data_IF_913375423207
#
_entry.id   IF_913375423207
#
_cell.length_a   1.000
_cell.length_b   1.000
_cell.length_c   1.000
_cell.angle_alpha   90.00
_cell.angle_beta   90.00
_cell.angle_gamma   90.00
#
_symmetry.space_group_name_H-M   'P 1'
#
loop_
_entity.id
_entity.type
_entity.pdbx_description
1 polymer ?
#
# COMPACT_ATOMS: atom_id res chain seq x y z
N UNK A 1 18.05 0.32 45.69
CA UNK A 1 16.85 -0.26 45.83
C UNK A 1 16.10 0.35 44.70
N UNK A 2 16.00 -0.98 43.43
CA UNK A 2 15.58 -0.63 42.02
C UNK A 2 13.79 -1.11 42.32
N UNK A 3 13.18 0.11 41.58
CA UNK A 3 11.91 0.31 41.50
C UNK A 3 11.96 -0.79 40.46
N UNK A 4 11.15 -1.91 40.49
CA UNK A 4 10.68 -2.68 39.70
C UNK A 4 9.29 -2.87 38.45
N UNK A 5 8.47 -2.19 39.43
CA UNK A 5 6.92 -1.51 38.69
C UNK A 5 6.86 -0.56 38.94
N UNK A 6 6.17 1.02 38.40
CA UNK A 6 5.60 2.13 38.01
C UNK A 6 4.15 1.11 38.07
N UNK A 7 3.41 1.89 39.67
CA UNK A 7 2.25 1.30 39.68
C UNK A 7 1.21 2.48 39.06
N UNK A 8 0.36 2.37 38.37
CA UNK A 8 -0.92 3.03 37.99
C UNK A 8 -1.00 4.39 39.08
N UNK A 9 -0.92 4.63 40.33
CA UNK A 9 -1.36 5.28 40.79
C UNK A 9 -0.30 6.13 41.20
N UNK A 10 1.21 6.12 40.68
CA UNK A 10 2.10 6.69 40.96
C UNK A 10 2.07 7.99 39.86
N UNK A 11 1.26 7.42 39.03
CA UNK A 11 1.31 8.42 37.50
C UNK A 11 0.27 9.82 37.37
N UNK A 12 0.30 10.83 37.36
CA UNK A 12 -0.50 11.71 37.05
C UNK A 12 -0.75 11.51 35.83
N UNK A 13 -2.08 10.71 35.12
CA UNK A 13 -2.73 10.94 33.84
C UNK A 13 -2.78 12.30 32.93
N UNK A 14 -2.69 13.20 33.84
CA UNK A 14 -2.58 14.23 33.12
C UNK A 14 -1.12 15.12 32.64
N UNK A 15 -0.02 14.68 33.20
CA UNK A 15 1.36 14.79 32.56
C UNK A 15 1.80 13.90 31.52
N UNK A 16 2.61 15.04 31.05
CA UNK A 16 3.37 14.49 29.45
C UNK A 16 4.18 13.83 29.91
N UNK A 17 4.24 12.60 29.49
CA UNK A 17 5.78 11.48 29.88
C UNK A 17 6.45 11.39 28.53
N UNK A 18 8.02 11.57 29.04
CA UNK A 18 8.71 11.34 27.74
C UNK A 18 9.36 10.45 28.22
N UNK A 19 8.99 9.18 27.38
CA UNK A 19 10.33 7.98 27.24
C UNK A 19 11.53 8.52 26.71
N UNK A 20 12.46 8.12 27.70
CA UNK A 20 13.80 8.37 26.73
C UNK A 20 14.78 7.28 26.60
N UNK A 21 14.38 6.02 27.32
CA UNK A 21 14.51 4.75 26.87
C UNK A 21 13.87 3.81 26.28
N UNK A 22 14.72 2.57 25.61
CA UNK A 22 13.57 1.70 24.09
C UNK A 22 12.64 1.25 25.19
N UNK A 23 11.21 1.45 24.23
CA UNK A 23 10.07 0.84 24.70
C UNK A 23 9.84 0.00 23.94
N UNK A 24 10.40 -1.37 24.89
CA UNK A 24 10.42 -2.66 24.11
C UNK A 24 8.65 -3.34 23.81
N UNK A 25 8.60 -3.47 22.97
CA UNK A 25 6.78 -4.22 22.63
C UNK A 25 7.09 -3.97 20.88
N UNK A 26 6.89 -5.28 20.42
CA UNK A 26 6.42 -5.82 18.88
C UNK A 26 5.17 -4.56 18.40
N UNK A 27 5.58 -3.97 17.30
CA UNK A 27 4.53 -3.48 16.60
C UNK A 27 4.77 -2.03 16.81
N UNK A 28 5.47 -1.44 17.27
CA UNK A 28 5.25 0.01 17.37
C UNK A 28 5.68 0.70 16.01
N UNK A 29 4.35 1.76 15.67
CA UNK A 29 4.22 2.36 14.46
C UNK A 29 5.28 3.68 14.94
N UNK A 30 6.70 3.94 13.72
CA UNK A 30 7.10 4.93 13.94
C UNK A 30 6.79 5.91 13.05
N UNK A 31 5.99 5.84 11.77
CA UNK A 31 5.40 7.09 10.75
C UNK A 31 4.25 6.49 9.58
N UNK A 32 3.43 7.28 9.46
CA UNK A 32 2.80 6.82 8.70
C UNK A 32 3.00 7.83 7.51
N UNK A 33 2.64 7.89 6.17
CA UNK A 33 2.68 8.57 5.24
C UNK A 33 1.03 8.08 4.65
N UNK A 34 0.58 8.97 3.50
CA UNK A 34 -0.31 8.45 2.84
C UNK A 34 -0.50 9.91 1.64
N UNK A 35 -1.09 9.54 0.90
CA UNK A 35 -1.54 10.09 -0.58
C UNK A 35 -2.90 9.73 -1.09
N UNK A 36 -3.17 10.95 -1.51
CA UNK A 36 -4.59 9.94 -2.25
C UNK A 36 -4.17 10.72 -4.00
N UNK A 37 -4.70 9.67 -4.25
CA UNK A 37 -4.99 9.57 -5.87
C UNK A 37 -6.63 10.07 -6.56
N UNK A 38 -6.40 11.03 -6.80
CA UNK A 38 -8.07 11.85 -7.31
C UNK A 38 -8.08 10.44 -8.49
N UNK A 39 -9.76 10.75 -8.60
CA UNK A 39 -10.51 9.63 -9.40
C UNK A 39 -10.21 10.23 -11.14
N UNK A 40 -9.31 9.57 -11.40
CA UNK A 40 -9.29 9.69 -12.89
C UNK A 40 -9.13 8.38 -13.75
N UNK A 41 -9.19 8.39 -15.16
CA UNK A 41 -8.97 7.21 -15.50
C UNK A 41 -7.74 6.62 -16.25
N UNK A 42 -7.12 5.41 -14.98
CA UNK A 42 -5.46 4.93 -15.52
C UNK A 42 -6.10 3.34 -16.36
N UNK A 43 -5.78 3.97 -17.19
CA UNK A 43 -5.73 2.37 -18.57
C UNK A 43 -4.67 1.84 -18.46
N UNK A 44 -4.67 0.49 -19.22
CA UNK A 44 -3.45 -0.41 -19.78
C UNK A 44 -4.04 -1.47 -20.78
N UNK A 45 -3.94 -1.75 -21.39
CA UNK A 45 -3.53 -2.99 -22.63
C UNK A 45 -2.73 -3.64 -22.29
N UNK A 46 -1.46 -3.52 -22.28
CA UNK A 46 -0.54 -3.82 -21.60
C UNK A 46 -0.75 -5.61 -20.50
N UNK A 47 0.34 -6.94 -21.31
CA UNK A 47 0.12 -7.79 -20.59
C UNK A 47 1.54 -7.99 -19.64
N UNK A 48 2.49 -6.35 -20.05
CA UNK A 48 3.33 -6.53 -19.29
C UNK A 48 2.92 -5.14 -17.69
N UNK A 49 3.47 -5.19 -16.65
CA UNK A 49 3.20 -4.22 -15.74
C UNK A 49 3.79 -2.89 -16.15
N UNK A 50 2.58 -1.90 -15.94
CA UNK A 50 2.47 -0.71 -16.43
C UNK A 50 2.68 0.21 -15.01
N UNK A 51 3.41 1.12 -14.88
CA UNK A 51 3.08 2.31 -13.84
C UNK A 51 1.70 2.83 -13.94
N UNK A 52 0.89 3.22 -12.66
CA UNK A 52 -0.04 3.66 -12.20
C UNK A 52 0.50 5.21 -12.62
N UNK A 53 1.53 5.87 -12.46
CA UNK A 53 2.16 7.22 -12.59
C UNK A 53 1.72 7.77 -11.20
N UNK A 54 1.44 7.18 -10.47
CA UNK A 54 1.54 8.00 -9.16
C UNK A 54 2.28 6.98 -7.75
N UNK A 55 3.00 7.38 -6.99
CA UNK A 55 3.77 6.78 -6.31
C UNK A 55 3.74 7.48 -4.87
N UNK A 56 4.54 7.17 -3.48
CA UNK A 56 4.77 7.38 -2.08
C UNK A 56 6.12 7.19 -1.95
N UNK A 57 6.80 7.73 -1.30
CA UNK A 57 8.09 7.78 -0.79
C UNK A 57 8.31 7.44 0.71
N UNK A 58 9.13 6.88 1.48
CA UNK A 58 9.06 6.99 2.84
C UNK A 58 10.53 6.73 2.93
N UNK A 59 10.88 7.56 4.15
CA UNK A 59 12.97 7.18 4.57
C UNK A 59 12.86 6.42 5.74
N UNK A 60 13.13 4.97 5.72
CA UNK A 60 12.80 4.52 7.09
C UNK A 60 13.80 4.95 8.30
N UNK A 61 13.50 4.73 9.23
CA UNK A 61 14.69 5.36 10.14
C UNK A 61 15.87 4.26 10.90
N UNK A 62 15.57 2.65 10.59
CA UNK A 62 16.21 2.09 10.80
C UNK A 62 16.30 1.09 9.49
N UNK A 63 17.19 0.20 9.23
CA UNK A 63 17.92 -0.93 8.37
C UNK A 63 16.75 -2.16 8.75
N UNK A 64 16.46 -2.00 9.49
CA UNK A 64 15.55 -3.45 10.33
C UNK A 64 13.90 -2.83 10.17
N UNK A 65 13.68 -1.71 9.89
CA UNK A 65 12.57 -0.95 10.10
C UNK A 65 11.45 -2.24 8.63
N UNK A 66 10.20 -2.21 9.09
CA UNK A 66 9.29 -3.03 8.03
C UNK A 66 8.72 -2.15 7.72
N UNK A 67 8.28 -1.65 6.63
CA UNK A 67 7.39 -1.09 5.67
C UNK A 67 6.30 -1.55 5.40
N UNK A 68 4.60 -1.37 6.07
CA UNK A 68 3.36 -1.43 5.54
C UNK A 68 2.83 -1.17 4.74
N UNK A 69 2.17 -1.43 3.24
CA UNK A 69 2.19 -0.77 1.78
C UNK A 69 0.80 -1.02 1.72
N UNK A 70 -0.10 -0.52 1.80
CA UNK A 70 -1.36 -0.71 1.42
C UNK A 70 -2.26 0.44 0.17
N UNK A 71 -2.84 -0.38 -1.11
CA UNK A 71 -3.32 0.45 -1.82
C UNK A 71 -5.12 -0.24 -1.80
N UNK A 72 -5.92 1.41 -1.66
CA UNK A 72 -7.57 1.04 -1.43
C UNK A 72 -7.91 2.33 -1.82
N UNK A 73 -9.19 1.86 -1.99
CA UNK A 73 -10.04 2.47 -2.78
C UNK A 73 -10.04 2.47 -4.43
N UNK A 74 -10.38 3.20 -5.14
CA UNK A 74 -10.50 3.13 -7.03
C UNK A 74 -11.84 2.58 -7.15
N UNK A 75 -11.83 2.48 -8.41
CA UNK A 75 -13.04 1.69 -9.32
C UNK A 75 -12.07 0.84 -10.40
N UNK A 76 -11.41 -0.35 -10.12
CA UNK A 76 -11.22 -1.75 -10.63
C UNK A 76 -12.03 -2.11 -11.77
N UNK A 77 -11.99 -2.12 -13.00
CA UNK A 77 -12.48 -2.59 -13.80
C UNK A 77 -11.61 -3.39 -15.13
N UNK A 78 -12.38 -4.81 -15.05
CA UNK A 78 -12.39 -5.41 -16.55
C UNK A 78 -13.43 -5.90 -17.00
N UNK A 79 -13.03 -5.34 -19.05
CA UNK A 79 -14.48 -5.08 -19.28
C UNK A 79 -15.20 -6.23 -20.35
N UNK A 80 -14.38 -6.92 -19.90
CA UNK A 80 -14.36 -8.30 -20.75
C UNK A 80 -14.59 -9.78 -20.07
N UNK A 81 -15.20 -10.36 -20.62
CA UNK A 81 -15.69 -11.89 -19.76
C UNK A 81 -14.40 -12.61 -19.85
N UNK A 82 -14.71 -12.93 -18.46
CA UNK A 82 -12.58 -14.06 -18.18
C UNK A 82 -11.59 -12.96 -18.40
N UNK A 83 -11.62 -11.75 -18.22
CA UNK A 83 -10.53 -10.79 -18.33
C UNK A 83 -10.56 -10.61 -17.18
N UNK A 84 -9.38 -10.36 -16.54
CA UNK A 84 -8.73 -9.58 -14.97
C UNK A 84 -7.25 -8.92 -15.32
N UNK A 85 -7.50 -7.89 -14.03
CA UNK A 85 -6.77 -7.22 -13.65
C UNK A 85 -5.42 -7.52 -12.79
N UNK A 86 -4.66 -7.58 -13.25
CA UNK A 86 -3.37 -7.92 -12.33
C UNK A 86 -2.60 -6.59 -11.44
N UNK A 87 -2.60 -6.17 -10.66
CA UNK A 87 -1.81 -5.27 -9.86
C UNK A 87 -0.62 -5.85 -8.65
N UNK A 88 0.20 -4.92 -8.80
CA UNK A 88 1.66 -5.41 -7.95
C UNK A 88 2.59 -4.20 -7.54
N UNK A 89 3.19 -3.98 -6.78
CA UNK A 89 3.74 -2.78 -5.98
C UNK A 89 5.35 -3.12 -6.31
N UNK A 90 5.89 -1.94 -7.13
CA UNK A 90 7.20 -1.58 -7.12
C UNK A 90 7.98 -0.81 -6.39
N UNK A 91 9.12 -1.27 -5.67
CA UNK A 91 10.08 -0.57 -5.01
C UNK A 91 11.16 -0.15 -5.43
N UNK A 92 11.23 1.14 -6.27
CA UNK A 92 11.91 1.12 -7.11
C UNK A 92 11.89 0.80 -8.63
N UNK A 93 12.73 0.29 -9.02
CA UNK A 93 12.51 -0.90 -10.38
C UNK A 93 12.21 -2.41 -10.05
N UNK A 94 11.89 -2.46 -8.53
CA UNK A 94 12.18 -4.11 -8.38
C UNK A 94 10.63 -4.39 -7.94
N UNK A 95 10.30 -5.29 -8.92
CA UNK A 95 8.45 -5.73 -8.93
C UNK A 95 8.58 -6.57 -7.44
N UNK A 96 7.74 -6.23 -6.40
CA UNK A 96 7.81 -6.84 -5.00
C UNK A 96 7.22 -8.44 -5.26
N UNK A 97 6.07 -8.72 -6.23
CA UNK A 97 5.38 -10.12 -6.75
C UNK A 97 5.10 -9.88 -7.92
N UNK A 98 5.92 -10.79 -8.52
CA UNK A 98 6.25 -10.97 -10.06
C UNK A 98 4.83 -11.47 -10.49
N UNK A 99 4.14 -12.34 -9.70
CA UNK A 99 2.52 -13.10 -9.91
C UNK A 99 1.92 -12.00 -9.59
N UNK A 100 1.99 -10.68 -9.64
CA UNK A 100 0.91 -9.89 -8.97
C UNK A 100 0.54 -10.24 -7.22
N UNK A 101 0.10 -9.10 -6.72
CA UNK A 101 -0.43 -9.37 -5.45
C UNK A 101 -2.01 -8.89 -5.14
N UNK A 102 -2.83 -8.79 -6.27
CA UNK A 102 -4.16 -8.95 -6.36
C UNK A 102 -5.18 -9.00 -8.07
N UNK A 103 -5.89 -9.61 -7.96
CA UNK A 103 -6.38 -10.27 -9.31
C UNK A 103 -7.88 -9.55 -8.87
N UNK A 104 -8.16 -8.37 -9.74
CA UNK A 104 -9.51 -8.27 -10.22
C UNK A 104 -9.87 -8.87 -11.55
N UNK A 105 -11.10 -9.98 -11.61
CA UNK A 105 -11.85 -10.33 -12.87
C UNK A 105 -13.11 -9.77 -12.88
N UNK A 106 -13.46 -10.25 -14.12
CA UNK A 106 -14.94 -10.44 -14.97
C UNK A 106 -15.47 -11.54 -15.27
N UNK A 107 -16.33 -12.11 -14.84
CA UNK A 107 -17.23 -12.95 -15.18
C UNK A 107 -17.80 -13.02 -16.10
N UNK A 108 -18.63 -11.70 -16.15
CA UNK A 108 -19.85 -11.63 -16.80
C UNK A 108 -20.38 -10.53 -17.70
N UNK A 109 -20.92 -10.52 -18.73
CA UNK A 109 -21.11 -9.13 -19.51
C UNK A 109 -21.31 -8.29 -19.35
N UNK A 110 -20.58 -6.68 -18.90
CA UNK A 110 -21.54 -5.42 -18.41
C UNK A 110 -20.10 -4.98 -16.94
N UNK A 111 -20.39 -3.91 -16.93
CA UNK A 111 -20.03 -3.14 -15.66
C UNK A 111 -19.73 -3.80 -14.61
N UNK A 112 -18.57 -4.24 -14.03
CA UNK A 112 -18.18 -4.58 -12.50
C UNK A 112 -17.18 -4.09 -12.15
N UNK A 113 -17.36 -3.48 -11.24
CA UNK A 113 -16.46 -2.67 -10.24
C UNK A 113 -15.88 -2.86 -9.20
N UNK A 114 -14.52 -3.01 -8.91
CA UNK A 114 -14.05 -3.73 -7.63
C UNK A 114 -12.91 -2.83 -7.24
N UNK A 115 -12.88 -1.72 -5.61
CA UNK A 115 -12.32 -1.51 -5.34
C UNK A 115 -10.80 -2.29 -5.31
N UNK A 116 -9.34 -1.56 -5.02
CA UNK A 116 -8.22 -2.13 -4.69
C UNK A 116 -8.17 -2.63 -3.16
N UNK A 117 -7.57 -3.65 -3.04
CA UNK A 117 -7.30 -4.03 -1.31
C UNK A 117 -6.09 -4.21 -1.35
N UNK A 118 -4.92 -3.98 -1.61
CA UNK A 118 -3.39 -4.47 -1.97
C UNK A 118 -2.79 -4.26 -0.61
N UNK A 119 -2.13 -5.51 0.20
CA UNK A 119 -1.58 -5.22 1.01
C UNK A 119 0.11 -6.07 0.67
N UNK A 120 1.17 -5.37 1.37
CA UNK A 120 2.51 -5.89 1.37
C UNK A 120 3.09 -5.29 2.38
N UNK A 121 4.16 -6.46 3.01
CA UNK A 121 4.85 -6.12 3.98
C UNK A 121 6.48 -5.95 3.32
N UNK A 122 7.10 -4.94 3.19
CA UNK A 122 8.51 -5.20 2.81
C UNK A 122 9.37 -4.89 3.57
N UNK A 123 10.72 -5.04 3.64
CA UNK A 123 11.70 -5.14 4.40
C UNK A 123 12.66 -4.88 3.90
N UNK A 124 13.10 -3.06 3.46
CA UNK A 124 13.50 -2.27 2.30
C UNK A 124 15.22 -2.68 2.71
N UNK A 125 15.54 -2.64 3.96
CA UNK A 125 16.78 -3.04 4.24
C UNK A 125 18.03 -1.91 4.30
N UNK A 126 16.74 -0.60 4.46
CA UNK A 126 18.09 0.55 4.10
C UNK A 126 17.43 1.48 5.37
N UNK A 127 18.40 2.63 4.87
CA UNK A 127 17.87 4.24 6.00
C UNK A 127 17.66 5.27 4.50
N UNK A 128 17.81 5.04 3.03
CA UNK A 128 17.63 5.88 2.22
C UNK A 128 16.03 5.96 2.06
N UNK A 129 15.45 7.14 1.55
CA UNK A 129 14.13 6.97 1.01
C UNK A 129 13.96 5.30 -0.40
N UNK A 130 12.66 5.41 0.43
CA UNK A 130 12.16 4.45 -0.61
C UNK A 130 11.00 4.60 -1.54
N UNK A 131 10.91 4.58 -3.13
CA UNK A 131 9.50 4.85 -3.08
C UNK A 131 9.27 3.56 -4.21
N UNK A 132 7.71 3.34 -3.64
CA UNK A 132 6.95 2.46 -4.16
C UNK A 132 5.58 3.26 -5.23
N UNK A 133 5.53 2.38 -5.78
CA UNK A 133 4.37 2.42 -7.09
C UNK A 133 3.92 1.63 -7.23
N UNK A 134 2.50 1.30 -7.10
CA UNK A 134 1.33 0.53 -8.01
C UNK A 134 1.93 0.22 -9.55
N UNK A 135 1.45 -1.20 -9.82
CA UNK A 135 1.80 -1.55 -11.25
C UNK A 135 0.43 -2.37 -11.82
N UNK A 136 0.21 -2.54 -12.96
CA UNK A 136 -0.79 -3.18 -13.24
C UNK A 136 -0.82 -3.80 -14.79
N UNK A 137 -1.46 -4.40 -15.20
CA UNK A 137 -1.34 -5.42 -16.52
C UNK A 137 -2.84 -5.91 -16.37
N UNK A 138 -2.52 -5.87 -18.04
CA UNK A 138 -3.67 -6.71 -18.54
C UNK A 138 -3.47 -8.08 -18.63
N UNK A 139 -4.43 -8.96 -18.96
CA UNK A 139 -4.21 -10.43 -19.79
C UNK A 139 -3.70 -10.70 -21.28
N UNK A 140 -3.39 -10.57 -21.31
CA UNK A 140 -2.44 -11.17 -22.55
C UNK A 140 -3.48 -11.22 -23.44
N UNK A 141 -3.84 -11.16 -25.13
CA UNK A 141 -4.84 -10.82 -26.04
C UNK A 141 -6.10 -10.18 -25.75
N UNK A 142 -6.26 -9.14 -24.14
CA UNK A 142 -7.23 -9.38 -24.15
C UNK A 142 -7.34 -7.40 -23.96
N UNK A 143 -7.75 -6.84 -24.44
CA UNK A 143 -7.97 -5.16 -24.67
C UNK A 143 -8.04 -4.60 -23.19
N UNK A 144 -8.17 -3.14 -22.82
CA UNK A 144 -7.95 -2.36 -22.19
C UNK A 144 -8.16 -2.89 -20.24
N UNK A 145 -7.87 -2.68 -19.77
CA UNK A 145 -8.09 -2.55 -18.11
C UNK A 145 -8.20 -1.56 -17.87
N UNK A 146 -9.00 -1.36 -16.85
CA UNK A 146 -8.90 -0.13 -15.67
C UNK A 146 -8.04 -0.51 -14.09
N UNK A 147 -6.92 0.29 -14.05
CA UNK A 147 -7.03 0.60 -12.61
C UNK A 147 -7.88 1.32 -11.50
N UNK A 148 -8.26 2.13 -12.28
CA UNK A 148 -9.11 3.55 -12.16
C UNK A 148 -10.16 3.50 -13.23
N UNK A 149 -11.45 3.63 -12.74
CA UNK A 149 -12.34 4.22 -13.75
C UNK A 149 -12.56 5.62 -13.36
N UNK A 150 -12.43 6.84 -14.15
CA UNK A 150 -13.36 8.26 -14.01
C UNK A 150 -14.51 8.07 -14.34
N UNK A 151 -15.47 8.76 -13.40
CA UNK A 151 -17.20 9.02 -13.68
C UNK A 151 -17.82 9.39 -12.82
N UNK A 152 -19.16 9.00 -12.57
CA UNK A 152 -20.01 9.01 -11.69
C UNK A 152 -19.61 7.76 -10.41
N UNK A 153 -19.49 6.96 -11.49
CA UNK A 153 -18.67 5.34 -10.05
C UNK A 153 -17.23 5.49 -9.74
N UNK A 154 -16.68 6.30 -10.29
CA UNK A 154 -15.18 6.14 -9.50
C UNK A 154 -14.87 6.56 -8.29
N UNK A 155 -14.07 6.44 -8.24
CA UNK A 155 -13.82 6.82 -6.22
C UNK A 155 -11.88 7.33 -5.97
N UNK A 156 -11.81 7.54 -5.09
CA UNK A 156 -10.23 7.79 -4.93
C UNK A 156 -9.71 7.26 -4.54
N UNK A 157 -8.30 6.84 -4.82
CA UNK A 157 -7.03 5.74 -4.63
C UNK A 157 -6.40 6.12 -3.33
N UNK A 158 -5.88 5.29 -1.92
CA UNK A 158 -5.43 5.72 -1.10
C UNK A 158 -4.32 4.85 -1.29
N UNK A 159 -2.58 5.46 -1.19
CA UNK A 159 -1.52 5.07 -1.21
C UNK A 159 -1.26 5.02 0.79
N UNK A 160 -0.85 4.32 1.34
CA UNK A 160 -0.16 3.83 2.81
C UNK A 160 0.85 3.95 2.71
N UNK A 161 1.70 4.23 3.52
CA UNK A 161 2.95 3.50 4.27
C UNK A 161 3.20 3.85 5.20
N UNK A 162 3.51 2.25 6.30
CA UNK A 162 3.56 2.80 7.52
C UNK A 162 4.40 1.84 7.70
N UNK A 163 5.59 2.63 8.67
CA UNK A 163 6.48 2.32 9.25
C UNK A 163 6.56 1.37 10.84
N UNK A 164 6.44 0.19 10.42
CA UNK A 164 7.12 -0.92 11.76
C UNK A 164 8.30 -0.95 12.09
N UNK A 165 8.53 -0.49 13.48
CA UNK A 165 9.78 -1.21 14.14
C UNK A 165 10.10 -2.48 13.71
N UNK A 166 10.96 -3.01 14.13
CA UNK A 166 11.90 -3.95 13.91
C UNK A 166 11.22 -4.83 15.34
N UNK A 167 10.82 -6.49 15.17
CA UNK A 167 10.36 -6.89 16.50
C UNK A 167 11.70 -7.54 17.44
#
# INVERSE_FOLDING_TARGET
>A
MALSKIQAESMNLADTYAFSGTVSGAGKVLQVKQSVIPKETITTSSASFTSIGHSLAITPSATSSRILIQVCGGACHAPYVSQFCLSTIYKGSTNLSSNGLETIGNSSSGLSLSPHNIVFLDSPSTTNEVTYTPYYRSQPTKPNVYFNLAGADGTDITITLTELAPN
#
